data_IF_996525779574
#
_entry.id   IF_996525779574
#
_cell.length_a   1.000
_cell.length_b   1.000
_cell.length_c   1.000
_cell.angle_alpha   90.00
_cell.angle_beta   90.00
_cell.angle_gamma   90.00
#
_symmetry.space_group_name_H-M   'P 1'
#
loop_
_entity.id
_entity.type
_entity.pdbx_description
1 polymer ?
#
# COMPACT_ATOMS: atom_id res chain seq x y z
N UNK A 1 -24.87 -12.47 0.71
CA UNK A 1 -25.08 -11.58 0.18
C UNK A 1 -23.96 -10.40 -0.38
N UNK A 2 -24.13 -9.78 -1.69
CA UNK A 2 -22.99 -9.23 -2.55
C UNK A 2 -22.42 -7.92 -2.00
N UNK A 3 -21.52 -7.90 -2.03
CA UNK A 3 -20.75 -6.43 -1.63
C UNK A 3 -20.80 -5.59 -2.26
N UNK A 4 -21.15 -4.29 -2.29
CA UNK A 4 -21.35 -3.41 -2.52
C UNK A 4 -19.65 -2.71 -3.20
N UNK A 5 -19.85 -1.81 -4.17
CA UNK A 5 -18.99 -1.68 -4.85
C UNK A 5 -18.02 -0.28 -3.92
N UNK A 6 -18.24 0.43 -2.97
CA UNK A 6 -17.54 0.76 -2.09
C UNK A 6 -16.75 0.09 -0.93
N UNK A 7 -17.69 -1.17 -1.19
CA UNK A 7 -17.01 -2.04 0.31
C UNK A 7 -15.81 -2.74 -0.48
N UNK A 8 -15.64 -3.05 -1.86
CA UNK A 8 -14.86 -3.84 -2.53
C UNK A 8 -13.13 -2.67 -2.16
N UNK A 9 -13.86 -1.32 -2.73
CA UNK A 9 -12.65 -0.54 -3.02
C UNK A 9 -12.28 -0.17 -1.37
N UNK A 10 -12.91 0.15 -0.47
CA UNK A 10 -12.45 0.14 0.57
C UNK A 10 -11.80 -1.13 0.95
N UNK A 11 -11.67 -1.99 1.15
CA UNK A 11 -10.57 -3.03 1.12
C UNK A 11 -9.43 -3.22 -0.11
N UNK A 12 -9.80 -2.89 -1.04
CA UNK A 12 -9.04 -2.49 -1.97
C UNK A 12 -7.27 -1.34 -1.25
N UNK A 13 -8.21 -0.08 -1.06
CA UNK A 13 -7.25 0.65 -0.46
C UNK A 13 -7.06 0.08 1.72
N UNK A 14 -7.57 -1.00 2.04
CA UNK A 14 -6.82 -1.18 2.94
C UNK A 14 -5.51 -1.95 2.21
N UNK A 15 -5.23 -2.49 1.44
CA UNK A 15 -3.90 -3.25 0.91
C UNK A 15 -3.31 -1.93 0.58
N UNK A 16 -3.53 -0.87 -0.37
CA UNK A 16 -2.80 0.30 -1.32
C UNK A 16 -3.68 1.73 -0.79
N UNK A 17 -3.76 2.08 0.48
CA UNK A 17 -4.09 3.39 0.75
C UNK A 17 -3.84 4.62 -0.22
N UNK A 18 -5.10 4.73 -0.52
CA UNK A 18 -5.12 5.86 -1.64
C UNK A 18 -3.58 7.05 -1.45
N UNK A 19 -3.24 7.79 -0.19
CA UNK A 19 -2.17 8.31 0.53
C UNK A 19 -1.09 8.24 0.16
N UNK A 20 -0.73 7.15 -0.10
CA UNK A 20 0.76 6.10 -0.77
C UNK A 20 0.99 6.25 -2.14
N UNK A 21 0.15 7.14 -3.38
CA UNK A 21 0.23 7.33 -4.21
C UNK A 21 1.08 8.30 -4.46
N UNK A 22 2.34 8.55 -5.44
CA UNK A 22 3.14 9.64 -5.62
C UNK A 22 2.45 10.47 -6.22
N UNK A 23 3.02 11.62 -5.90
CA UNK A 23 2.32 13.00 -5.86
C UNK A 23 1.68 13.09 -7.50
N UNK A 24 0.48 13.94 -7.66
CA UNK A 24 -0.08 14.03 -8.82
C UNK A 24 -1.17 12.37 -9.53
N UNK A 25 -0.65 11.30 -9.09
CA UNK A 25 -0.73 9.61 -9.81
C UNK A 25 -2.67 9.77 -9.94
N UNK A 26 -2.54 8.88 -11.11
CA UNK A 26 -4.16 9.32 -11.42
C UNK A 26 -4.91 7.56 -11.21
N UNK A 27 -5.40 8.12 -9.70
CA UNK A 27 -5.93 6.79 -8.88
C UNK A 27 -7.33 6.98 -8.41
N UNK A 28 -7.83 5.77 -8.21
CA UNK A 28 -9.21 5.89 -7.59
C UNK A 28 -10.65 5.51 -9.04
N UNK A 29 -11.47 5.66 -8.65
CA UNK A 29 -13.03 5.33 -9.07
C UNK A 29 -12.25 6.38 -10.50
N UNK A 30 -12.06 5.80 -12.09
CA UNK A 30 -11.96 7.01 -12.74
C UNK A 30 -12.97 6.59 -14.17
N UNK A 31 -13.80 5.72 -13.97
CA UNK A 31 -15.42 5.07 -14.97
C UNK A 31 -16.30 4.29 -14.06
N UNK A 32 -17.39 4.92 -14.18
CA UNK A 32 -18.63 4.26 -13.64
C UNK A 32 -19.12 4.47 -12.39
N UNK A 33 -19.60 4.01 -11.56
CA UNK A 33 -20.47 4.29 -10.08
C UNK A 33 -20.17 3.00 -9.26
N UNK A 34 -19.41 2.98 -8.38
CA UNK A 34 -19.38 2.11 -6.76
C UNK A 34 -20.85 1.80 -6.64
N UNK A 35 -22.08 3.14 -6.29
CA UNK A 35 -23.05 2.75 -5.87
C UNK A 35 -23.77 1.69 -6.15
N UNK A 36 -23.97 0.39 -6.60
CA UNK A 36 -24.08 -0.68 -6.75
C UNK A 36 -23.75 -1.86 -5.97
N UNK A 37 -24.78 -3.25 -6.30
CA UNK A 37 -23.73 -4.49 -5.61
C UNK A 37 -22.96 -4.66 -6.50
N UNK A 38 -21.72 -5.53 -6.30
CA UNK A 38 -20.78 -6.14 -7.30
C UNK A 38 -20.88 -7.52 -6.95
N UNK A 39 -20.91 -8.35 -7.79
CA UNK A 39 -21.10 -10.28 -7.79
C UNK A 39 -19.54 -10.38 -8.41
N UNK A 40 -19.44 -9.98 -9.07
CA UNK A 40 -17.64 -10.33 -9.78
C UNK A 40 -17.13 -9.07 -10.28
N UNK A 41 -15.92 -9.19 -9.81
CA UNK A 41 -14.72 -8.08 -10.19
C UNK A 41 -13.95 -8.73 -11.07
N UNK A 42 -13.36 -8.18 -12.13
CA UNK A 42 -12.22 -8.61 -12.68
C UNK A 42 -10.93 -7.79 -12.25
N UNK A 43 -9.57 -8.01 -11.79
CA UNK A 43 -8.18 -7.68 -12.15
C UNK A 43 -7.45 -7.60 -12.63
N UNK A 44 -6.88 -6.18 -13.75
CA UNK A 44 -6.20 -6.30 -14.85
C UNK A 44 -4.99 -5.37 -14.74
N UNK A 45 -4.01 -5.71 -15.22
CA UNK A 45 -2.64 -5.22 -15.07
C UNK A 45 -3.44 -3.73 -16.56
N UNK A 46 -3.45 -3.98 -17.57
CA UNK A 46 -3.91 -2.76 -18.42
C UNK A 46 -5.78 -3.38 -18.75
N UNK A 47 -6.59 -1.89 -19.02
CA UNK A 47 -7.49 -2.57 -19.33
C UNK A 47 -7.58 -2.11 -20.87
N UNK A 48 -7.35 -2.86 -21.73
CA UNK A 48 -7.72 -3.21 -23.15
C UNK A 48 -8.71 -3.08 -23.80
N UNK A 49 -9.36 -3.28 -24.78
CA UNK A 49 -10.63 -3.53 -25.56
C UNK A 49 -10.89 -5.06 -25.43
N UNK A 50 -9.85 -6.09 -25.46
CA UNK A 50 -9.85 -7.45 -24.85
C UNK A 50 -10.15 -7.74 -23.45
N UNK A 51 -9.40 -7.03 -22.58
CA UNK A 51 -9.78 -6.86 -21.05
C UNK A 51 -11.74 -6.85 -20.75
N UNK A 52 -12.12 -5.70 -21.69
CA UNK A 52 -13.32 -5.35 -21.78
C UNK A 52 -14.02 -6.49 -22.12
N UNK A 53 -13.49 -6.93 -23.18
CA UNK A 53 -14.63 -8.27 -23.25
C UNK A 53 -14.61 -9.47 -22.24
N UNK A 54 -13.08 -9.68 -21.89
CA UNK A 54 -13.48 -10.71 -20.65
C UNK A 54 -14.13 -10.51 -19.53
N UNK A 55 -14.66 -9.04 -19.08
CA UNK A 55 -15.11 -8.41 -18.10
C UNK A 55 -16.51 -8.74 -18.75
N UNK A 56 -17.08 -8.67 -19.31
CA UNK A 56 -18.34 -8.57 -20.21
C UNK A 56 -18.37 -10.06 -19.77
N UNK A 57 -17.89 -11.05 -20.75
CA UNK A 57 -17.80 -12.28 -20.84
C UNK A 57 -18.27 -13.47 -19.70
N UNK A 58 -17.24 -12.96 -18.54
CA UNK A 58 -17.29 -12.91 -17.45
C UNK A 58 -18.44 -12.28 -16.18
N UNK A 59 -19.22 -11.35 -16.66
CA UNK A 59 -20.03 -10.83 -16.02
C UNK A 59 -19.39 -10.02 -14.68
N UNK A 60 -18.48 -9.28 -14.87
CA UNK A 60 -17.76 -8.81 -13.58
C UNK A 60 -18.40 -7.14 -14.05
N UNK A 61 -19.14 -6.45 -13.22
CA UNK A 61 -19.20 -5.36 -12.91
C UNK A 61 -18.51 -4.20 -12.65
N UNK A 62 -17.57 -4.92 -11.64
CA UNK A 62 -16.15 -4.06 -11.73
C UNK A 62 -14.75 -4.06 -11.83
N UNK A 63 -13.87 -3.60 -12.68
CA UNK A 63 -12.72 -4.12 -12.68
C UNK A 63 -12.04 -2.91 -12.03
N UNK A 64 -10.83 -3.56 -10.99
CA UNK A 64 -9.73 -2.96 -10.82
C UNK A 64 -8.35 -3.39 -11.25
N UNK A 65 -7.35 -2.35 -11.92
CA UNK A 65 -6.69 -2.17 -12.81
C UNK A 65 -5.78 -1.52 -12.00
N UNK A 66 -4.17 -1.76 -12.50
CA UNK A 66 -2.96 -1.27 -11.99
C UNK A 66 -2.85 -0.09 -12.52
N UNK A 67 -2.90 0.14 -14.20
CA UNK A 67 -3.00 1.25 -15.44
C UNK A 67 -4.01 1.74 -15.46
N UNK A 68 -4.10 3.54 -15.66
CA UNK A 68 -4.64 4.25 -15.86
C UNK A 68 -5.48 4.23 -16.71
N UNK A 69 -6.64 4.22 -17.33
CA UNK A 69 -7.65 4.06 -18.16
C UNK A 69 -7.62 5.82 -18.68
N UNK A 70 -7.24 6.65 -17.77
CA UNK A 70 -8.07 7.92 -17.84
C UNK A 70 -6.35 8.49 -17.31
N UNK A 71 -5.07 8.49 -17.93
CA UNK A 71 -3.88 9.09 -17.84
C UNK A 71 -3.63 10.22 -17.94
N UNK A 72 -4.14 10.79 -18.81
CA UNK A 72 -4.45 12.35 -19.26
C UNK A 72 -5.64 12.43 -19.24
N UNK A 73 -6.10 13.87 -18.78
CA UNK A 73 -7.40 14.58 -18.59
C UNK A 73 -8.45 14.49 -20.49
N UNK A 74 -9.29 14.35 -20.58
CA UNK A 74 -9.86 13.91 -21.64
C UNK A 74 -10.14 15.17 -21.82
N UNK A 75 -10.03 15.84 -23.12
CA UNK A 75 -10.22 16.97 -24.03
C UNK A 75 -12.08 16.51 -24.59
N UNK A 76 -12.44 15.56 -24.85
CA UNK A 76 -13.76 15.42 -25.34
C UNK A 76 -13.76 13.72 -24.89
N UNK A 77 -15.17 12.66 -25.07
CA UNK A 77 -15.03 11.49 -25.56
C UNK A 77 -15.74 11.33 -26.98
N UNK A 78 -14.51 10.77 -27.87
CA UNK A 78 -14.71 11.09 -29.01
C UNK A 78 -14.55 9.09 -29.18
N UNK A 79 -15.55 8.59 -29.55
CA UNK A 79 -16.10 7.01 -29.99
C UNK A 79 -15.46 6.68 -31.40
N UNK A 80 -15.19 7.38 -32.18
CA UNK A 80 -14.20 6.95 -32.98
C UNK A 80 -12.82 6.88 -33.15
N UNK A 81 -12.78 7.07 -31.80
CA UNK A 81 -10.95 6.77 -31.56
C UNK A 81 -10.90 5.78 -30.62
N UNK A 82 -9.62 4.63 -30.15
CA UNK A 82 -9.72 3.63 -29.99
C UNK A 82 -9.63 3.77 -28.20
N UNK A 83 -9.78 5.11 -27.69
CA UNK A 83 -9.75 5.44 -26.15
C UNK A 83 -11.41 5.61 -26.00
N UNK A 84 -11.51 5.95 -27.15
CA UNK A 84 -13.28 6.42 -26.74
C UNK A 84 -14.40 5.06 -27.03
N UNK A 85 -14.08 4.62 -27.94
CA UNK A 85 -14.36 3.09 -28.07
C UNK A 85 -14.56 1.96 -26.94
N UNK A 86 -13.33 2.19 -26.11
CA UNK A 86 -12.75 1.33 -24.95
C UNK A 86 -13.88 1.84 -23.62
N UNK A 87 -14.16 3.48 -23.87
CA UNK A 87 -14.91 3.94 -22.65
C UNK A 87 -16.46 3.89 -23.02
N UNK A 88 -17.15 4.02 -24.32
CA UNK A 88 -18.53 3.67 -24.92
C UNK A 88 -18.81 2.50 -24.60
N UNK A 89 -18.14 1.25 -24.50
CA UNK A 89 -18.29 -0.17 -24.28
C UNK A 89 -17.91 -0.15 -22.67
N UNK A 90 -16.99 0.64 -21.86
CA UNK A 90 -17.31 -0.18 -20.41
C UNK A 90 -18.37 0.81 -20.38
N UNK A 91 -19.04 1.92 -20.81
CA UNK A 91 -20.06 2.62 -19.95
C UNK A 91 -21.32 2.01 -20.68
N UNK A 92 -21.98 1.36 -21.85
CA UNK A 92 -22.93 0.73 -22.37
C UNK A 92 -23.16 -0.67 -21.82
N UNK A 93 -21.89 -1.45 -21.12
CA UNK A 93 -22.04 -2.35 -20.18
C UNK A 93 -22.00 -2.11 -18.69
N UNK A 94 -21.96 -1.34 -18.34
CA UNK A 94 -22.11 -0.66 -17.17
C UNK A 94 -21.02 -1.00 -15.69
N UNK A 95 -20.00 -1.38 -16.57
CA UNK A 95 -18.54 -1.61 -15.80
C UNK A 95 -17.90 -0.47 -15.55
N UNK A 96 -17.98 -0.44 -13.74
CA UNK A 96 -16.93 0.95 -13.52
C UNK A 96 -15.33 0.11 -13.28
N UNK A 97 -14.71 0.97 -13.38
CA UNK A 97 -13.39 1.26 -13.19
C UNK A 97 -12.35 1.76 -12.17
N UNK A 98 -11.73 0.79 -11.22
CA UNK A 98 -11.05 2.09 -10.08
C UNK A 98 -9.80 1.34 -10.60
N UNK A 99 -8.29 1.83 -10.48
CA UNK A 99 -7.33 2.24 -10.46
C UNK A 99 -6.60 2.41 -8.88
N UNK A 100 -5.44 1.48 -8.94
CA UNK A 100 -4.66 1.56 -7.55
C UNK A 100 -3.11 1.06 -8.52
N UNK A 101 -2.62 1.65 -8.60
CA UNK A 101 -1.45 2.37 -9.44
C UNK A 101 -0.15 2.38 -8.48
N UNK A 102 0.59 3.76 -7.96
CA UNK A 102 1.89 3.80 -7.72
C UNK A 102 1.55 3.53 -6.21
N UNK A 103 0.36 3.65 -5.50
CA UNK A 103 0.01 3.51 -3.89
C UNK A 103 0.07 1.89 -3.87
N UNK A 104 -0.26 1.04 -5.13
CA UNK A 104 -0.04 -0.64 -5.11
C UNK A 104 1.58 -0.75 -5.19
N UNK A 105 2.43 -0.34 -5.84
CA UNK A 105 3.55 0.01 -6.08
C UNK A 105 4.37 0.43 -4.47
N UNK A 106 3.85 1.10 -3.46
CA UNK A 106 4.74 1.36 -2.37
C UNK A 106 3.96 1.13 -1.36
N UNK A 107 2.76 0.02 -1.66
CA UNK A 107 2.16 -0.74 -0.09
C UNK A 107 3.00 -1.74 0.60
N UNK A 108 2.93 -1.75 1.53
CA UNK A 108 3.69 -3.43 1.86
C UNK A 108 2.91 -4.52 1.22
N UNK A 109 3.51 -5.58 0.92
CA UNK A 109 2.57 -6.86 0.22
C UNK A 109 2.09 -6.06 -0.90
N UNK A 110 2.24 -5.05 -1.34
CA UNK A 110 2.14 -4.74 -3.06
C UNK A 110 3.06 -5.86 -4.44
N UNK A 111 3.24 -4.94 -5.31
CA UNK A 111 3.80 -5.46 -6.57
C UNK A 111 5.43 -5.52 -5.87
N UNK A 112 6.17 -4.40 -5.61
CA UNK A 112 7.68 -4.41 -5.44
C UNK A 112 7.80 -5.39 -4.40
N UNK A 113 7.15 -6.04 -3.56
CA UNK A 113 7.47 -7.13 -2.32
C UNK A 113 7.15 -8.45 -2.80
N UNK A 114 6.37 -8.66 -3.93
CA UNK A 114 5.66 -9.95 -4.31
C UNK A 114 7.17 -10.40 -5.69
N UNK A 115 7.26 -9.20 -6.28
CA UNK A 115 8.67 -9.67 -6.89
C UNK A 115 10.05 -9.34 -6.43
N UNK A 116 10.39 -9.08 -5.08
CA UNK A 116 11.34 -9.22 -4.43
C UNK A 116 10.91 -11.03 -3.77
N UNK A 117 9.65 -10.86 -3.46
CA UNK A 117 9.75 -12.68 -2.50
C UNK A 117 9.87 -13.75 -4.31
N UNK A 118 9.65 -12.91 -5.73
CA UNK A 118 9.99 -13.95 -6.51
C UNK A 118 11.43 -14.24 -7.27
N UNK A 119 12.20 -13.04 -7.12
CA UNK A 119 13.47 -12.94 -7.13
C UNK A 119 14.61 -13.42 -6.29
N UNK A 120 13.93 -13.80 -4.74
CA UNK A 120 14.63 -14.53 -3.66
C UNK A 120 14.96 -13.35 -3.00
N UNK A 121 14.90 -11.93 -2.80
CA UNK A 121 15.45 -11.13 -1.96
C UNK A 121 14.69 -11.63 -0.83
N UNK A 122 15.38 -12.01 0.24
CA UNK A 122 14.69 -11.98 1.63
C UNK A 122 13.76 -11.23 2.38
N UNK A 123 12.63 -11.44 3.02
CA UNK A 123 11.87 -10.38 3.49
C UNK A 123 12.81 -9.18 5.15
N UNK A 124 13.65 -10.25 5.02
CA UNK A 124 14.79 -9.74 6.43
C UNK A 124 15.62 -8.71 5.89
N UNK A 125 15.25 -7.26 6.71
CA UNK A 125 16.23 -6.00 6.25
C UNK A 125 16.27 -5.70 4.56
N UNK A 126 15.01 -5.97 3.97
CA UNK A 126 14.22 -5.54 2.89
C UNK A 126 14.03 -3.92 2.93
N UNK A 127 14.40 -3.29 2.02
CA UNK A 127 14.19 -1.46 2.29
C UNK A 127 13.50 -1.27 1.09
N UNK A 128 12.77 -0.06 1.22
CA UNK A 128 12.57 0.58 -0.39
C UNK A 128 14.05 1.42 -0.63
N UNK A 129 13.73 1.45 -2.19
CA UNK A 129 14.79 2.25 -2.89
C UNK A 129 14.42 3.63 -2.73
N UNK A 130 13.12 4.45 -2.75
CA UNK A 130 12.83 5.48 -2.82
C UNK A 130 11.69 5.87 -1.93
N UNK A 131 11.59 6.26 -0.53
CA UNK A 131 10.76 6.91 0.40
C UNK A 131 9.94 7.51 -0.36
N UNK A 132 8.30 7.49 -0.36
CA UNK A 132 7.33 8.15 -0.74
C UNK A 132 6.40 8.65 -0.03
N UNK A 133 6.06 7.89 0.82
CA UNK A 133 5.46 8.32 2.22
C UNK A 133 6.37 7.89 3.41
N UNK A 134 6.10 8.56 4.67
CA UNK A 134 7.07 8.29 6.61
C UNK A 134 5.28 8.79 7.18
N UNK A 135 5.43 7.88 7.77
CA UNK A 135 4.04 8.23 9.06
C UNK A 135 4.39 8.97 9.90
N UNK A 136 3.75 9.79 10.09
CA UNK A 136 4.19 11.03 11.29
C UNK A 136 3.89 10.37 12.43
N UNK A 137 4.93 10.52 13.77
CA UNK A 137 4.21 10.16 15.06
C UNK A 137 3.50 11.22 16.15
N UNK A 138 3.03 10.93 16.12
CA UNK A 138 2.66 11.80 17.66
C UNK A 138 2.97 11.09 19.44
N UNK A 139 3.07 11.33 20.28
CA UNK A 139 2.54 10.95 21.35
C UNK A 139 1.41 11.61 21.86
N UNK A 140 0.52 10.73 22.26
CA UNK A 140 -0.74 10.65 22.88
C UNK A 140 -0.15 11.03 24.50
N UNK A 141 -0.69 11.58 25.21
CA UNK A 141 -0.71 12.19 26.68
C UNK A 141 -2.18 12.05 26.90
N UNK A 142 -2.30 11.05 27.60
CA UNK A 142 -3.97 11.58 28.43
C UNK A 142 -3.44 10.96 30.22
N UNK A 143 -4.96 11.16 31.12
CA UNK A 143 -5.03 11.61 32.20
C UNK A 143 -6.08 10.58 32.48
N UNK A 144 -6.00 9.74 33.25
CA UNK A 144 -6.99 8.81 33.67
C UNK A 144 -7.02 8.37 35.21
N UNK A 145 -7.92 8.24 36.07
CA UNK A 145 -7.79 7.58 36.71
C UNK A 145 -7.43 6.09 37.16
N UNK A 146 -6.83 5.67 38.58
CA UNK A 146 -5.80 4.68 38.49
C UNK A 146 -6.94 3.59 38.09
N UNK A 147 -8.40 3.79 38.18
CA UNK A 147 -9.15 2.29 38.45
C UNK A 147 -9.45 2.06 36.93
N UNK A 148 -9.10 2.98 36.23
CA UNK A 148 -9.23 2.72 34.41
C UNK A 148 -8.30 2.70 33.69
N UNK A 149 -7.13 2.82 34.17
CA UNK A 149 -5.88 2.93 33.70
C UNK A 149 -5.85 1.41 33.06
N UNK A 150 -5.82 -0.02 33.28
CA UNK A 150 -5.75 -0.63 32.17
C UNK A 150 -6.63 -0.75 31.59
N UNK A 151 -8.13 -1.03 31.23
CA UNK A 151 -9.04 -0.38 29.95
C UNK A 151 -8.75 0.46 29.38
N UNK A 152 -8.48 1.71 29.55
CA UNK A 152 -7.97 2.69 28.69
C UNK A 152 -6.51 2.50 28.13
N UNK A 153 -5.71 1.82 28.80
CA UNK A 153 -4.81 1.33 27.62
C UNK A 153 -4.57 0.36 26.65
N UNK A 154 -5.73 -1.08 27.18
CA UNK A 154 -6.21 -1.68 26.16
C UNK A 154 -6.51 -1.02 24.94
N UNK A 155 -7.55 0.07 25.04
CA UNK A 155 -8.60 0.37 24.30
C UNK A 155 -7.49 1.36 23.37
N UNK A 156 -6.30 1.93 23.66
CA UNK A 156 -5.21 2.66 23.11
C UNK A 156 -4.95 1.74 21.95
N UNK A 157 -3.83 0.73 22.80
CA UNK A 157 -3.19 -0.51 21.83
C UNK A 157 -4.01 -1.26 21.23
N UNK A 158 -5.50 -1.73 21.06
CA UNK A 158 -6.13 -2.28 20.17
C UNK A 158 -6.11 -1.71 19.21
N UNK A 159 -5.96 -0.19 19.36
CA UNK A 159 -6.07 0.72 18.09
C UNK A 159 -5.28 0.78 17.00
N UNK A 160 -4.14 0.21 17.93
CA UNK A 160 -2.79 0.64 17.24
C UNK A 160 -1.91 1.22 17.55
N UNK A 161 -1.83 2.09 18.68
CA UNK A 161 -0.46 2.58 19.31
C UNK A 161 0.32 2.12 20.22
N UNK A 162 1.28 2.64 20.53
CA UNK A 162 2.34 1.58 21.30
C UNK A 162 3.21 0.72 20.52
N UNK A 163 3.19 0.78 18.88
CA UNK A 163 4.13 -0.03 18.04
C UNK A 163 5.20 0.56 18.10
N UNK A 164 6.36 0.63 17.88
CA UNK A 164 8.52 1.12 17.86
C UNK A 164 8.85 -0.26 17.48
N UNK A 165 9.03 -0.33 16.21
CA UNK A 165 10.19 -1.34 15.57
C UNK A 165 8.98 -2.85 15.55
N UNK A 166 10.06 -3.96 16.40
CA UNK A 166 9.09 -5.14 16.58
C UNK A 166 9.04 -5.28 18.32
N UNK A 167 8.57 -4.23 19.12
CA UNK A 167 7.65 -3.62 20.24
C UNK A 167 6.48 -3.25 19.90
N UNK A 168 5.29 -3.98 20.74
CA UNK A 168 4.28 -3.39 20.93
C UNK A 168 3.49 -3.36 21.89
N UNK A 169 2.49 -2.57 21.84
CA UNK A 169 1.87 -1.81 23.65
C UNK A 169 2.49 -1.17 24.63
N UNK A 170 3.71 -0.62 23.82
CA UNK A 170 4.96 0.71 24.80
C UNK A 170 4.05 1.63 24.93
N UNK A 171 3.83 2.23 26.70
CA UNK A 171 3.78 2.81 27.29
C UNK A 171 4.63 3.58 28.49
N UNK A 172 4.17 4.82 28.47
CA UNK A 172 5.03 5.21 29.68
C UNK A 172 4.01 5.52 30.43
N UNK A 173 3.68 5.45 32.14
CA UNK A 173 2.90 5.57 33.51
C UNK A 173 3.82 6.26 34.30
N UNK A 174 2.98 7.34 34.83
CA UNK A 174 3.22 8.50 35.67
C UNK A 174 2.27 8.75 36.46
N UNK A 175 1.99 8.28 37.87
CA UNK A 175 0.95 8.58 39.07
C UNK A 175 1.05 10.41 39.43
N UNK A 176 0.23 10.85 39.35
CA UNK A 176 0.18 12.44 39.58
C UNK A 176 -1.01 12.74 40.46
N UNK A 177 -1.12 13.83 40.67
CA UNK A 177 -2.47 14.35 41.44
C UNK A 177 -3.00 15.91 40.32
N UNK A 178 -4.41 15.07 39.81
CA UNK A 178 -5.16 15.87 38.94
C UNK A 178 -5.93 16.92 39.73
N UNK A 179 -6.13 18.19 39.20
CA UNK A 179 -6.98 19.37 39.56
C UNK A 179 -7.96 19.99 39.23
N UNK A 180 -9.04 19.48 39.50
CA UNK A 180 -10.26 20.67 38.33
C UNK A 180 -11.30 21.04 39.50
N UNK A 181 -12.54 21.85 39.17
CA UNK A 181 -13.50 22.68 39.90
C UNK A 181 -14.65 22.47 38.73
N UNK A 182 -15.47 21.78 38.48
CA UNK A 182 -16.93 20.78 38.39
C UNK A 182 -17.29 22.33 37.78
N UNK A 183 -17.73 22.52 36.66
CA UNK A 183 -18.62 24.09 36.49
C UNK A 183 -20.18 23.64 36.21
N UNK A 184 -21.25 24.76 36.74
CA UNK A 184 -22.74 24.43 36.46
C UNK A 184 -22.81 23.56 35.14
N UNK A 185 -23.64 22.71 35.25
CA UNK A 185 -23.80 21.98 34.36
C UNK A 185 -23.38 20.74 34.25
N UNK A 186 -22.18 20.31 35.12
CA UNK A 186 -21.35 19.07 34.76
C UNK A 186 -21.81 17.79 35.43
N UNK A 187 -22.02 16.51 34.96
CA UNK A 187 -22.21 15.45 35.63
C UNK A 187 -21.26 14.47 35.65
N UNK A 188 -20.33 15.11 36.68
CA UNK A 188 -18.62 14.44 36.70
C UNK A 188 -18.62 12.98 37.88
N UNK A 189 -17.83 12.34 36.79
CA UNK A 189 -17.59 11.28 37.14
C UNK A 189 -17.23 11.37 38.83
N UNK A 190 -15.93 11.96 38.60
CA UNK A 190 -15.74 12.23 40.34
C UNK A 190 -15.49 13.19 40.65
N UNK A 191 -16.04 13.92 41.51
CA UNK A 191 -16.12 15.61 42.31
C UNK A 191 -17.43 16.43 42.56
N UNK A 192 -17.65 16.93 42.95
CA UNK A 192 -18.75 17.92 43.27
C UNK A 192 -18.83 19.55 42.45
N UNK A 193 -19.93 20.21 41.75
CA UNK A 193 -20.10 21.38 41.35
C UNK A 193 -19.43 22.44 42.24
N UNK A 194 -18.78 22.88 41.43
CA UNK A 194 -18.15 24.54 42.05
C UNK A 194 -16.85 24.18 43.12
N UNK A 195 -16.90 23.14 43.43
CA UNK A 195 -15.79 22.39 44.20
C UNK A 195 -14.20 22.44 43.58
N UNK A 196 -13.24 22.57 44.68
CA UNK A 196 -11.82 22.21 43.95
C UNK A 196 -12.09 20.82 44.07
N UNK A 197 -11.92 20.21 43.05
CA UNK A 197 -11.03 18.79 43.49
C UNK A 197 -9.62 18.08 43.36
N UNK A 198 -9.10 16.83 43.84
CA UNK A 198 -7.73 16.32 43.70
C UNK A 198 -8.20 15.51 43.56
N UNK A 199 -7.17 14.70 42.14
CA UNK A 199 -7.79 12.81 42.09
C UNK A 199 -6.29 12.45 41.96
N UNK A 200 -6.24 11.53 42.50
CA UNK A 200 -4.78 10.69 42.08
C UNK A 200 -5.19 9.90 40.48
N UNK A 201 -4.34 10.38 40.03
CA UNK A 201 -4.49 10.10 38.40
C UNK A 201 -3.29 9.57 37.78
N UNK A 202 -3.11 8.85 36.85
CA UNK A 202 -1.98 8.45 36.02
C UNK A 202 -1.95 9.14 34.41
N UNK A 203 -0.67 9.57 33.78
CA UNK A 203 -0.69 10.23 33.17
C UNK A 203 0.08 9.19 32.20
N UNK A 204 -0.58 8.54 31.24
CA UNK A 204 -0.27 7.64 30.12
C UNK A 204 -0.05 8.34 29.17
N UNK A 205 1.48 8.02 28.57
CA UNK A 205 2.12 8.51 27.07
C UNK A 205 2.70 7.23 26.55
N UNK A 206 2.00 7.49 24.83
CA UNK A 206 2.54 5.93 24.06
C UNK A 206 2.69 6.70 22.70
N UNK A 207 3.57 6.46 21.92
CA UNK A 207 3.43 6.64 20.51
C UNK A 207 2.24 6.40 19.59
N UNK A 208 1.93 6.95 18.55
CA UNK A 208 0.66 6.90 17.55
C UNK A 208 0.96 7.36 16.33
N UNK A 209 1.15 6.40 15.16
CA UNK A 209 1.44 6.93 14.12
C UNK A 209 -0.05 7.46 13.19
N UNK A 210 0.10 8.72 12.56
CA UNK A 210 -0.78 9.29 11.74
C UNK A 210 -1.57 8.85 11.44
N UNK A 211 -1.04 7.30 10.49
CA UNK A 211 -2.39 6.74 9.89
C UNK A 211 -3.76 6.18 11.30
N UNK A 212 -3.22 6.09 12.03
CA UNK A 212 -4.08 5.70 13.31
C UNK A 212 -4.79 6.61 14.32
N UNK A 213 -4.01 7.87 14.21
CA UNK A 213 -4.38 8.38 15.71
C UNK A 213 -5.58 8.85 15.58
N UNK A 214 -6.85 9.44 14.64
CA UNK A 214 -8.37 9.35 15.28
C UNK A 214 -8.97 8.04 15.58
N UNK A 215 -8.08 7.08 15.27
CA UNK A 215 -9.01 5.85 15.79
C UNK A 215 -8.67 5.34 17.08
N UNK A 216 -7.24 5.74 17.63
CA UNK A 216 -6.83 5.87 18.79
C UNK A 216 -7.49 6.39 19.88
N UNK A 217 -7.28 8.52 19.18
CA UNK A 217 -8.15 9.22 20.28
C UNK A 217 -9.73 8.29 20.58
N UNK A 218 -10.90 7.79 19.51
CA UNK A 218 -11.64 7.68 19.49
C UNK A 218 -12.07 6.33 20.49
N UNK A 219 -11.02 5.25 20.08
CA UNK A 219 -11.07 4.33 21.30
C UNK A 219 -10.97 4.45 22.78
N UNK A 220 -10.09 5.62 22.76
CA UNK A 220 -9.40 6.26 24.41
C UNK A 220 -10.73 6.88 24.84
N UNK A 221 -11.13 7.94 24.15
CA UNK A 221 -12.40 8.76 24.62
C UNK A 221 -13.68 7.78 24.82
N UNK A 222 -13.78 6.76 24.12
CA UNK A 222 -14.83 5.87 24.26
C UNK A 222 -14.50 4.65 25.55
N UNK A 223 -13.49 4.43 25.91
CA UNK A 223 -12.86 3.35 27.02
C UNK A 223 -12.74 4.50 28.34
N UNK A 224 -13.10 5.85 28.03
CA UNK A 224 -12.09 6.72 29.40
C UNK A 224 -13.47 6.79 30.68
N UNK A 225 -13.48 7.28 31.51
CA UNK A 225 -14.43 7.40 32.70
C UNK A 225 -15.48 8.31 32.70
N UNK A 226 -14.40 9.35 32.57
CA UNK A 226 -14.91 10.88 32.07
C UNK A 226 -15.72 11.20 30.90
N UNK A 227 -16.66 12.30 31.15
CA UNK A 227 -17.43 12.90 30.38
C UNK A 227 -16.56 13.62 28.86
N UNK A 228 -15.51 14.54 30.22
CA UNK A 228 -14.74 15.32 28.98
C UNK A 228 -13.34 14.71 29.08
N UNK A 229 -12.55 14.43 28.34
CA UNK A 229 -11.44 13.80 28.52
C UNK A 229 -9.70 14.71 28.15
N UNK A 230 -9.07 15.13 29.37
CA UNK A 230 -7.80 15.94 28.95
C UNK A 230 -7.15 15.20 28.29
N UNK A 231 -6.46 15.19 27.20
CA UNK A 231 -5.38 14.76 26.12
C UNK A 231 -4.78 15.57 25.58
N UNK A 232 -3.25 15.28 25.12
CA UNK A 232 -2.56 15.91 24.35
C UNK A 232 -2.20 15.22 23.29
N UNK A 233 -2.13 15.79 21.62
CA UNK A 233 -1.49 15.22 21.03
C UNK A 233 -0.18 15.99 20.44
N UNK A 234 0.89 15.56 20.71
CA UNK A 234 2.30 16.54 20.30
C UNK A 234 2.95 15.66 19.35
N UNK A 235 3.59 16.17 17.86
CA UNK A 235 4.41 15.86 16.97
C UNK A 235 5.65 15.59 17.36
N UNK A 236 6.32 14.33 16.73
CA UNK A 236 7.43 14.13 17.49
C UNK A 236 8.13 13.60 16.15
N UNK A 237 9.70 14.34 16.26
CA UNK A 237 10.73 14.26 15.17
C UNK A 237 10.84 12.75 14.86
N UNK A 238 10.21 11.82 15.58
CA UNK A 238 11.17 10.22 15.35
C UNK A 238 10.01 9.89 14.06
N UNK A 239 11.73 9.02 13.46
CA UNK A 239 10.47 8.75 11.91
C UNK A 239 9.85 7.43 12.31
N UNK A 240 8.84 7.49 11.53
CA UNK A 240 7.46 6.44 11.60
C UNK A 240 7.90 5.60 10.30
N UNK A 241 7.12 4.67 10.46
CA UNK A 241 7.53 3.66 9.45
C UNK A 241 7.54 4.16 7.84
N UNK A 242 8.43 3.91 6.95
CA UNK A 242 8.96 4.48 5.62
C UNK A 242 8.24 3.45 4.02
N UNK A 243 7.70 4.03 4.00
CA UNK A 243 6.78 3.19 2.50
C UNK A 243 7.16 3.70 1.27
N UNK A 244 7.64 3.26 0.71
CA UNK A 244 8.38 3.59 -0.77
C UNK A 244 8.43 2.42 -1.83
N UNK A 245 8.88 3.40 -3.35
CA UNK A 245 9.22 2.51 -4.57
C UNK A 245 10.30 1.56 -4.49
N UNK A 246 9.91 0.61 -5.73
CA UNK A 246 11.06 -0.51 -5.08
C UNK A 246 11.07 -1.45 -3.88
N UNK A 247 12.12 -2.22 -4.19
CA UNK A 247 12.89 -3.60 -2.93
C UNK A 247 13.92 -3.54 -3.04
N UNK A 248 14.50 -3.19 -2.13
CA UNK A 248 16.32 -4.02 -1.93
C UNK A 248 16.55 -4.42 -0.64
N UNK A 249 17.40 -5.59 -1.51
CA UNK A 249 17.63 -6.66 0.53
C UNK A 249 18.93 -7.95 -0.35
N UNK A 250 19.43 -8.29 0.71
CA UNK A 250 20.17 -10.08 0.05
C UNK A 250 19.37 -10.68 -0.43
N UNK A 251 19.89 -11.60 -1.68
CA UNK A 251 19.65 -13.02 -1.84
C UNK A 251 19.71 -13.56 -0.75
N UNK A 252 18.84 -15.06 -0.54
CA UNK A 252 19.00 -16.25 -0.14
C UNK A 252 20.15 -17.02 -0.27
N UNK A 253 20.90 -16.85 -1.27
CA UNK A 253 21.83 -17.47 -1.14
C UNK A 253 22.67 -16.76 -2.97
N UNK A 254 23.71 -16.35 -3.24
CA UNK A 254 24.56 -15.72 -3.83
C UNK A 254 24.50 -16.39 -4.94
N UNK A 255 24.24 -15.41 -6.39
CA UNK A 255 24.06 -16.44 -7.56
C UNK A 255 24.84 -15.63 -8.68
N UNK A 256 25.27 -15.77 -9.93
CA UNK A 256 25.52 -15.31 -11.12
C UNK A 256 24.59 -14.24 -11.57
N UNK A 257 24.80 -13.37 -12.26
CA UNK A 257 23.86 -12.19 -12.97
C UNK A 257 23.08 -13.23 -14.10
N UNK A 258 24.11 -13.70 -14.99
CA UNK A 258 23.45 -14.77 -15.86
C UNK A 258 22.53 -15.73 -15.29
N UNK A 259 22.46 -16.64 -14.14
CA UNK A 259 21.65 -17.83 -13.38
C UNK A 259 20.58 -16.78 -13.20
N UNK A 260 20.38 -15.48 -12.36
CA UNK A 260 19.82 -14.77 -12.44
C UNK A 260 18.42 -14.21 -13.08
N UNK A 261 19.44 -14.37 -14.32
CA UNK A 261 18.65 -13.85 -15.64
C UNK A 261 17.44 -14.68 -15.80
N UNK A 262 18.39 -16.22 -16.19
CA UNK A 262 17.45 -17.30 -16.65
C UNK A 262 16.59 -17.54 -15.22
N UNK A 263 16.51 -17.35 -14.41
CA UNK A 263 15.57 -17.26 -12.95
C UNK A 263 14.76 -16.25 -13.17
N UNK A 264 15.05 -15.06 -13.56
CA UNK A 264 13.96 -14.17 -13.79
C UNK A 264 13.25 -14.49 -15.08
N UNK A 265 13.78 -14.76 -16.29
CA UNK A 265 12.79 -15.54 -17.67
C UNK A 265 11.78 -16.44 -17.17
N UNK A 266 12.20 -17.41 -15.97
CA UNK A 266 11.43 -18.36 -15.84
C UNK A 266 10.06 -17.97 -14.52
N UNK A 267 10.10 -17.21 -13.98
CA UNK A 267 10.16 -16.57 -13.14
C UNK A 267 8.52 -15.68 -13.30
N UNK A 268 9.00 -14.65 -14.23
CA UNK A 268 8.15 -13.99 -14.71
C UNK A 268 7.43 -14.67 -16.07
N UNK A 269 7.71 -15.58 -16.26
CA UNK A 269 7.61 -16.26 -17.68
C UNK A 269 7.19 -15.38 -18.81
N UNK A 270 8.67 -15.04 -19.22
CA UNK A 270 8.87 -14.16 -20.36
C UNK A 270 10.06 -14.66 -21.44
N UNK A 271 9.82 -14.56 -22.44
CA UNK A 271 10.48 -15.14 -23.70
C UNK A 271 12.02 -14.81 -23.37
N UNK A 272 12.17 -13.69 -23.42
CA UNK A 272 13.28 -13.26 -23.29
C UNK A 272 13.70 -11.85 -22.13
N UNK A 273 14.87 -11.79 -21.56
CA UNK A 273 15.86 -10.40 -20.64
C UNK A 273 16.56 -9.73 -21.25
N UNK A 274 16.99 -8.62 -20.71
CA UNK A 274 17.78 -7.75 -21.69
C UNK A 274 18.38 -7.53 -20.29
N UNK A 275 20.51 -7.73 -20.37
CA UNK A 275 20.98 -7.89 -19.42
C UNK A 275 22.10 -6.98 -19.98
N UNK A 276 22.03 -6.03 -18.69
CA UNK A 276 23.77 -4.85 -18.44
C UNK A 276 24.54 -5.24 -17.53
N UNK A 277 25.86 -5.69 -18.15
CA UNK A 277 26.90 -5.98 -17.59
C UNK A 277 27.46 -7.39 -17.38
N UNK A 278 28.46 -8.37 -16.63
CA UNK A 278 29.30 -9.12 -16.95
C UNK A 278 28.46 -10.33 -16.78
N UNK A 279 28.04 -11.46 -17.24
CA UNK A 279 26.89 -12.26 -16.61
C UNK A 279 27.07 -13.44 -15.55
N UNK A 280 28.64 -13.14 -15.59
CA UNK A 280 29.53 -14.11 -14.61
C UNK A 280 29.68 -13.45 -13.23
N UNK A 281 29.60 -11.90 -13.25
CA UNK A 281 29.05 -11.43 -11.62
C UNK A 281 28.69 -11.93 -10.79
N UNK A 282 28.89 -12.12 -9.73
CA UNK A 282 28.21 -12.65 -8.54
C UNK A 282 27.12 -11.65 -7.60
N UNK A 283 25.98 -12.09 -7.90
CA UNK A 283 25.16 -10.94 -7.09
C UNK A 283 24.80 -11.55 -5.53
N UNK A 284 24.62 -10.47 -4.89
CA UNK A 284 24.59 -11.13 -3.54
C UNK A 284 22.97 -9.82 -2.59
N UNK A 285 23.14 -8.75 -3.32
CA UNK A 285 22.12 -7.84 -3.28
C UNK A 285 21.41 -7.84 -4.30
N UNK A 286 20.19 -7.68 -4.53
CA UNK A 286 19.03 -7.48 -5.70
C UNK A 286 18.52 -6.39 -5.18
N UNK A 287 18.33 -5.18 -6.36
CA UNK A 287 17.05 -4.15 -6.23
C UNK A 287 15.95 -4.99 -7.18
N UNK A 288 14.94 -4.63 -7.10
CA UNK A 288 13.84 -4.62 -7.98
C UNK A 288 12.50 -3.34 -7.87
N UNK A 289 12.25 -3.29 -8.81
CA UNK A 289 11.10 -2.49 -9.07
C UNK A 289 10.39 -2.14 -10.53
N UNK A 290 9.29 -2.78 -10.04
CA UNK A 290 8.23 -3.01 -11.28
C UNK A 290 7.86 -2.09 -12.65
N UNK A 291 7.53 -1.73 -13.40
CA UNK A 291 7.22 -0.97 -14.27
C UNK A 291 8.66 -0.04 -14.80
N UNK A 292 8.52 1.37 -15.15
CA UNK A 292 9.25 1.60 -15.67
C UNK A 292 10.64 2.19 -14.72
N UNK A 293 11.23 1.50 -14.14
CA UNK A 293 13.00 1.60 -13.25
C UNK A 293 13.91 2.45 -13.54
N UNK A 294 14.03 3.17 -14.43
CA UNK A 294 15.29 3.75 -15.56
C UNK A 294 15.25 5.22 -14.43
N UNK A 295 14.76 5.59 -14.25
CA UNK A 295 14.66 6.40 -12.95
C UNK A 295 15.55 6.24 -11.53
N UNK A 296 15.47 4.49 -11.43
CA UNK A 296 15.62 4.31 -10.02
C UNK A 296 17.24 3.70 -10.11
N UNK A 297 18.13 3.31 -11.03
CA UNK A 297 19.02 3.07 -11.34
C UNK A 297 20.02 3.83 -10.12
N UNK A 298 20.03 4.88 -9.90
CA UNK A 298 21.02 5.62 -8.87
C UNK A 298 20.25 5.29 -7.57
N UNK A 299 19.30 5.06 -7.32
CA UNK A 299 18.67 4.61 -5.78
C UNK A 299 19.30 3.21 -5.85
N UNK A 300 18.95 2.45 -6.68
CA UNK A 300 19.62 0.99 -6.81
C UNK A 300 21.41 0.69 -5.77
N UNK A 301 22.11 1.80 -7.01
CA UNK A 301 23.38 2.02 -6.70
C UNK A 301 23.39 2.29 -5.19
N UNK A 302 22.43 3.48 -4.70
CA UNK A 302 23.20 3.79 -3.32
C UNK A 302 22.39 2.66 -2.56
N UNK A 303 21.41 2.04 -2.62
CA UNK A 303 21.08 1.27 -1.65
C UNK A 303 22.56 0.07 -1.62
N UNK A 304 23.27 0.11 -2.16
CA UNK A 304 24.50 -1.04 -2.76
C UNK A 304 23.83 -2.32 -3.22
N UNK A 305 22.95 -2.35 -4.16
CA UNK A 305 22.78 -3.56 -5.14
C UNK A 305 23.74 -3.64 -5.86
N UNK A 306 24.04 -5.23 -6.27
CA UNK A 306 24.96 -5.45 -7.42
C UNK A 306 23.82 -5.71 -8.71
N UNK A 307 22.22 -5.56 -8.77
CA UNK A 307 21.88 -6.30 -9.76
C UNK A 307 20.43 -4.97 -9.69
N UNK A 308 19.76 -4.51 -10.47
CA UNK A 308 18.51 -4.07 -9.89
C UNK A 308 17.79 -5.06 -11.48
N UNK A 309 16.32 -5.26 -11.17
CA UNK A 309 15.58 -6.03 -11.83
C UNK A 309 14.36 -5.05 -12.21
N UNK A 310 14.05 -4.50 -13.29
CA UNK A 310 12.93 -3.70 -13.71
C UNK A 310 12.37 -3.91 -14.91
N UNK A 311 11.64 -2.98 -15.54
CA UNK A 311 11.60 -2.74 -16.92
C UNK A 311 11.78 -1.38 -17.68
N UNK A 312 11.23 -0.93 -18.88
CA UNK A 312 11.47 -0.10 -19.99
C UNK A 312 12.80 1.09 -19.56
N UNK A 313 14.36 0.32 -19.54
CA UNK A 313 15.52 0.55 -19.85
C UNK A 313 15.67 1.30 -21.09
N UNK A 314 16.05 2.76 -21.05
CA UNK A 314 16.78 3.26 -22.57
C UNK A 314 18.34 3.01 -22.90
N UNK A 315 18.84 3.02 -23.56
CA UNK A 315 19.90 2.86 -24.04
C UNK A 315 20.85 3.69 -22.89
N UNK A 316 20.63 5.22 -23.45
CA UNK A 316 21.50 5.96 -22.31
C UNK A 316 21.61 5.37 -20.48
N UNK A 317 20.59 5.40 -20.30
CA UNK A 317 20.83 4.53 -18.70
C UNK A 317 21.17 3.44 -18.30
N UNK A 318 21.24 2.35 -19.75
CA UNK A 318 21.79 1.57 -19.57
C UNK A 318 23.79 1.53 -19.71
N UNK A 319 23.87 2.75 -20.75
CA UNK A 319 25.52 3.00 -20.46
C UNK A 319 25.75 3.74 -19.32
N UNK A 320 25.01 4.71 -18.47
CA UNK A 320 25.17 5.13 -17.09
C UNK A 320 25.15 4.18 -16.20
N UNK A 321 24.22 3.48 -16.05
CA UNK A 321 24.43 1.76 -15.04
C UNK A 321 25.81 1.27 -15.41
N UNK A 322 26.29 0.81 -16.21
CA UNK A 322 27.26 0.00 -16.64
C UNK A 322 28.58 0.94 -16.28
N UNK A 323 28.44 2.03 -16.98
CA UNK A 323 29.93 3.01 -16.24
C UNK A 323 29.80 3.32 -14.89
N UNK A 324 28.65 2.98 -14.12
CA UNK A 324 29.08 3.01 -12.51
C UNK A 324 29.07 1.46 -12.12
N UNK A 325 29.03 1.12 -12.32
CA UNK A 325 29.36 -0.50 -12.06
C UNK A 325 28.29 -1.34 -11.83
N UNK A 326 27.06 -0.96 -12.04
CA UNK A 326 25.63 -1.17 -11.62
C UNK A 326 25.38 -2.35 -12.69
N UNK A 327 24.62 -3.57 -12.15
CA UNK A 327 24.04 -4.46 -13.65
C UNK A 327 22.41 -4.45 -13.33
N UNK A 328 22.23 -4.32 -14.51
CA UNK A 328 20.56 -4.69 -14.66
C UNK A 328 20.20 -6.06 -15.57
N UNK A 329 18.74 -6.35 -15.08
CA UNK A 329 17.92 -6.98 -16.11
C UNK A 329 16.71 -6.40 -16.14
N UNK A 330 16.77 -6.44 -17.07
CA UNK A 330 15.46 -5.59 -17.86
C UNK A 330 14.23 -6.80 -18.29
N UNK A 331 13.34 -7.02 -17.35
CA UNK A 331 12.57 -8.16 -17.82
C UNK A 331 11.00 -8.06 -18.63
N UNK A 332 11.08 -6.55 -18.87
CA UNK A 332 10.03 -5.78 -19.46
C UNK A 332 9.01 -5.19 -18.43
N UNK A 333 8.46 -4.32 -18.79
CA UNK A 333 7.15 -3.93 -17.93
C UNK A 333 5.67 -4.74 -17.33
N UNK A 334 5.73 -5.42 -18.10
CA UNK A 334 4.69 -6.07 -18.18
C UNK A 334 4.77 -7.51 -17.02
N UNK A 335 5.88 -7.47 -16.24
CA UNK A 335 6.35 -8.18 -15.13
C UNK A 335 5.39 -8.07 -13.84
N UNK A 336 4.67 -7.03 -14.08
CA UNK A 336 3.78 -5.80 -12.79
C UNK A 336 2.29 -7.21 -13.10
N UNK A 337 2.39 -8.51 -14.01
CA UNK A 337 1.04 -9.00 -14.09
C UNK A 337 1.37 -9.73 -12.78
N UNK A 338 1.95 -9.90 -12.45
CA UNK A 338 1.81 -10.86 -10.91
C UNK A 338 0.87 -10.36 -10.31
N UNK A 339 0.42 -9.03 -10.06
CA UNK A 339 -0.45 -8.33 -9.36
C UNK A 339 -1.76 -9.07 -9.44
N UNK A 340 -1.79 -9.19 -10.80
CA UNK A 340 -3.83 -9.41 -11.44
C UNK A 340 -3.63 -11.13 -10.47
N UNK A 341 -3.70 -11.78 -9.72
CA UNK A 341 -3.65 -12.81 -9.00
C UNK A 341 -3.19 -12.65 -8.01
N UNK A 342 -2.31 -12.11 -7.17
CA UNK A 342 -2.42 -11.57 -5.86
C UNK A 342 -3.04 -10.87 -5.27
N UNK A 343 -3.51 -9.66 -5.85
CA UNK A 343 -5.02 -8.76 -5.94
C UNK A 343 -6.36 -9.27 -5.53
N UNK A 344 -6.56 -10.31 -6.62
CA UNK A 344 -7.41 -11.22 -6.51
C UNK A 344 -7.73 -12.14 -5.26
N UNK A 345 -6.09 -12.66 -4.90
CA UNK A 345 -6.51 -13.52 -3.93
C UNK A 345 -6.90 -13.30 -2.67
N UNK A 346 -6.04 -11.46 -2.87
CA UNK A 346 -5.84 -10.98 -0.86
C UNK A 346 -7.41 -10.40 -1.35
N UNK A 347 -8.23 -9.78 -2.12
CA UNK A 347 -9.52 -9.19 -2.03
C UNK A 347 -10.63 -10.60 -2.01
N UNK A 348 -10.31 -11.98 -2.55
CA UNK A 348 -11.42 -13.09 -2.41
C UNK A 348 -11.31 -13.59 -0.52
N UNK A 349 -9.89 -13.35 -0.18
CA UNK A 349 -9.54 -13.39 1.51
C UNK A 349 -10.50 -12.27 2.33
N UNK A 350 -10.57 -10.84 1.83
CA UNK A 350 -11.32 -10.55 2.37
C UNK A 350 -12.74 -10.36 2.52
N UNK A 351 -13.50 -10.35 1.38
CA UNK A 351 -14.65 -10.83 1.16
C UNK A 351 -15.17 -11.91 1.79
N UNK A 352 -14.04 -12.92 1.86
CA UNK A 352 -15.03 -13.94 2.67
C UNK A 352 -15.23 -13.82 4.22
N UNK A 353 -13.78 -13.22 4.48
CA UNK A 353 -13.65 -12.70 6.20
C UNK A 353 -15.09 -11.71 6.83
N UNK A 354 -15.84 -11.04 5.42
CA UNK A 354 -16.69 -10.13 5.44
C UNK A 354 -17.93 -11.22 4.87
N UNK A 355 -18.20 -12.65 4.98
CA UNK A 355 -19.46 -13.15 4.51
C UNK A 355 -19.96 -13.08 3.08
N UNK A 356 -19.16 -12.42 2.52
CA UNK A 356 -19.54 -11.73 1.02
C UNK A 356 -19.58 -13.20 -0.30
N UNK A 357 -20.63 -12.91 -0.93
CA UNK A 357 -20.65 -13.97 -2.12
C UNK A 357 -20.03 -13.13 -3.58
N UNK A 358 -19.46 -12.32 -3.19
CA UNK A 358 -18.75 -11.80 -4.40
C UNK A 358 -17.74 -12.30 -4.66
N UNK A 359 -16.67 -12.00 -5.80
CA UNK A 359 -15.47 -12.78 -6.01
C UNK A 359 -14.79 -11.88 -7.04
N UNK A 360 -13.62 -11.81 -6.87
CA UNK A 360 -12.91 -11.59 -7.47
C UNK A 360 -11.83 -12.35 -8.53
N UNK A 361 -11.54 -12.23 -9.83
CA UNK A 361 -10.63 -13.26 -10.75
C UNK A 361 -9.95 -12.55 -11.42
N UNK A 362 -8.75 -13.20 -11.39
CA UNK A 362 -7.52 -12.37 -12.09
C UNK A 362 -7.69 -12.59 -13.31
N UNK A 363 -7.59 -11.46 -14.55
CA UNK A 363 -7.70 -11.56 -15.77
C UNK A 363 -6.67 -12.32 -16.36
N UNK A 364 -6.93 -13.70 -17.43
CA UNK A 364 -5.99 -14.59 -17.53
C UNK A 364 -5.27 -13.96 -18.82
N UNK A 365 -5.62 -12.72 -19.44
CA UNK A 365 -5.50 -11.95 -20.82
C UNK A 365 -3.53 -11.84 -20.76
N UNK A 366 -2.96 -11.79 -21.56
CA UNK A 366 -1.83 -10.87 -21.54
C UNK A 366 -2.24 -9.91 -22.42
N UNK A 367 -1.33 -8.99 -21.80
CA UNK A 367 -1.53 -7.65 -22.23
C UNK A 367 0.61 -6.58 -22.65
N UNK A 368 1.26 -7.96 -22.54
CA UNK A 368 2.34 -7.33 -23.39
C UNK A 368 2.60 -7.10 -24.53
N UNK A 369 2.62 -5.82 -25.14
CA UNK A 369 2.51 -5.60 -26.27
C UNK A 369 3.67 -5.97 -27.23
N UNK A 370 4.92 -5.82 -26.40
CA UNK A 370 6.12 -6.74 -27.25
C UNK A 370 6.40 -8.17 -27.51
N UNK A 371 6.59 -8.52 -28.83
CA UNK A 371 6.84 -9.34 -29.08
C UNK A 371 8.84 -9.74 -29.46
N UNK A 372 8.74 -10.68 -29.00
CA UNK A 372 10.56 -10.67 -29.22
C UNK A 372 10.48 -11.59 -29.94
N UNK A 373 11.44 -11.01 -31.51
CA UNK A 373 11.46 -12.24 -32.70
C UNK A 373 12.89 -13.02 -33.12
#
# INVERSE_FOLDING_TARGET
MFAHGQTVVQLMEQLAPKHYAVENDKIGLQLGTLNKSVKKILVALDVTDAVVDEAIEQGAELIIAHHAIIFRPLAKLDTSTAAGRLYEKLIKNDIAVYISHTNLDVADGGINDWLADLIGIVPDGRQCLEEVHTDKLYKLVVFVPETHQEQVLEAIWRAGAGELGSYSNCSFNIKGTGTFVPGEGTTPFIGVQGKLERVDEVRIETVVPYSVHRKTVQAMLKAHPYEEVAYDLYPIDLKGRSFGLGRSGKLASPVTLGELAEQAKRIFDVPAVRVVGPLDRVIRKAAVLGGAGAKYVRHAIFAGADVLVTGDIDYHTAHDALAAGMTIIDAGHNIEKVMKQQVADWLNKQLANSKSATKAMASELNTEPFTFV
#
